data_IF_830185702206
#
_entry.id   IF_830185702206
#
_cell.length_a   1.000
_cell.length_b   1.000
_cell.length_c   1.000
_cell.angle_alpha   90.00
_cell.angle_beta   90.00
_cell.angle_gamma   90.00
#
_symmetry.space_group_name_H-M   'P 1'
#
loop_
_entity.id
_entity.type
_entity.pdbx_description
1 polymer ?
#
# COMPACT_ATOMS: atom_id res chain seq x y z
N UNK A 1 -2.71 27.23 6.20
CA UNK A 1 -1.01 27.21 5.97
C UNK A 1 -1.06 26.01 7.25
N UNK A 2 -0.71 24.54 6.69
CA UNK A 2 -0.20 23.51 7.70
C UNK A 2 1.02 24.71 8.65
N UNK A 3 1.31 24.46 9.83
CA UNK A 3 2.29 25.09 10.62
C UNK A 3 3.23 23.66 10.70
N UNK A 4 4.72 24.25 10.83
CA UNK A 4 5.92 23.08 10.72
C UNK A 4 6.11 23.17 12.53
N UNK A 5 7.45 21.96 12.35
CA UNK A 5 7.67 21.58 13.37
C UNK A 5 8.73 22.74 13.50
N UNK A 6 9.18 22.93 15.14
CA UNK A 6 9.95 24.02 15.89
C UNK A 6 11.07 22.69 16.26
N UNK A 7 12.52 23.01 15.76
CA UNK A 7 13.57 22.14 16.29
C UNK A 7 14.04 22.38 17.21
N UNK A 8 13.79 23.83 17.93
CA UNK A 8 14.41 23.59 19.54
C UNK A 8 13.30 22.90 20.25
N UNK A 9 11.65 23.12 20.32
CA UNK A 9 11.10 22.53 21.21
C UNK A 9 10.04 21.30 21.01
N UNK A 10 10.01 21.53 19.68
CA UNK A 10 9.84 19.90 18.62
C UNK A 10 8.22 19.85 18.77
N UNK A 11 7.53 20.99 19.08
CA UNK A 11 6.15 21.61 19.01
C UNK A 11 5.82 22.20 17.75
N UNK A 12 4.36 22.51 16.81
CA UNK A 12 3.94 22.74 15.78
C UNK A 12 3.36 23.89 15.42
N UNK A 13 4.58 25.21 15.78
CA UNK A 13 4.29 26.19 15.71
C UNK A 13 4.56 27.55 14.92
N UNK A 14 4.96 27.04 13.74
CA UNK A 14 6.09 27.66 12.68
C UNK A 14 5.15 27.62 11.15
N UNK A 15 4.73 28.91 11.33
CA UNK A 15 3.74 29.20 9.97
C UNK A 15 4.71 29.87 8.65
N UNK A 16 5.44 30.17 9.31
CA UNK A 16 6.67 30.63 7.92
C UNK A 16 8.32 30.45 8.25
N UNK A 17 9.06 30.64 6.94
CA UNK A 17 10.44 30.82 7.32
C UNK A 17 10.94 31.70 8.22
N UNK A 18 10.46 32.43 8.69
CA UNK A 18 10.91 33.78 9.49
C UNK A 18 10.37 33.58 10.73
N UNK A 19 9.24 33.04 11.34
CA UNK A 19 8.13 32.75 12.22
C UNK A 19 9.36 32.79 13.53
N UNK A 20 8.65 33.00 14.98
CA UNK A 20 9.41 33.14 16.48
C UNK A 20 8.36 32.46 16.98
N UNK A 21 9.02 31.15 17.47
CA UNK A 21 8.19 29.66 18.12
C UNK A 21 7.35 30.79 19.41
N UNK A 22 6.18 30.46 19.14
CA UNK A 22 5.65 31.30 20.74
C UNK A 22 5.73 30.25 21.81
N UNK A 23 6.78 28.84 21.77
CA UNK A 23 6.74 27.54 22.81
C UNK A 23 7.71 28.01 23.27
N UNK A 24 8.48 28.46 22.93
CA UNK A 24 10.26 28.18 22.94
C UNK A 24 11.05 29.56 22.94
N UNK A 25 10.59 30.56 22.25
CA UNK A 25 11.19 31.84 21.10
C UNK A 25 12.23 31.59 20.46
N UNK A 26 12.60 30.68 19.52
CA UNK A 26 13.36 30.38 18.58
C UNK A 26 13.10 30.81 17.29
N UNK A 27 13.68 31.54 16.56
CA UNK A 27 13.46 32.09 15.25
C UNK A 27 13.66 31.19 13.94
N UNK A 28 12.98 30.76 13.21
CA UNK A 28 12.80 29.63 12.47
C UNK A 28 13.95 30.09 11.52
N UNK A 29 15.05 29.25 11.19
CA UNK A 29 16.11 29.50 10.59
C UNK A 29 17.29 28.25 9.83
N UNK A 30 16.42 27.99 8.86
CA UNK A 30 16.96 27.07 7.91
C UNK A 30 18.50 26.90 7.80
N UNK A 31 19.49 28.06 7.70
CA UNK A 31 20.83 27.67 8.11
C UNK A 31 21.29 27.81 9.06
N UNK A 32 20.93 27.87 10.38
CA UNK A 32 20.94 27.06 12.47
C UNK A 32 20.50 25.68 12.03
N UNK A 33 19.32 25.72 11.51
CA UNK A 33 18.80 24.07 11.16
C UNK A 33 20.39 23.16 10.83
N UNK A 34 20.54 23.95 10.01
CA UNK A 34 21.92 22.83 9.13
C UNK A 34 23.30 22.87 9.49
N UNK A 35 23.25 24.03 10.92
CA UNK A 35 24.78 23.84 11.49
C UNK A 35 24.49 23.98 12.86
N UNK A 36 23.69 22.78 13.64
CA UNK A 36 22.89 22.92 14.45
C UNK A 36 24.25 23.28 15.72
N UNK A 37 25.44 23.19 15.70
CA UNK A 37 26.57 23.69 16.82
C UNK A 37 26.98 24.62 16.33
N UNK A 38 26.65 25.54 15.53
CA UNK A 38 27.18 26.88 15.00
C UNK A 38 26.26 27.95 15.57
N UNK A 39 26.90 29.03 16.16
CA UNK A 39 25.98 30.15 16.26
C UNK A 39 25.84 30.90 15.34
N UNK A 40 24.41 31.12 14.53
CA UNK A 40 24.72 31.61 13.16
C UNK A 40 23.12 32.24 12.93
N UNK A 41 22.78 33.15 12.29
CA UNK A 41 21.39 33.86 11.93
C UNK A 41 20.94 34.63 13.00
N UNK A 42 19.49 35.02 12.87
CA UNK A 42 19.06 35.95 14.40
C UNK A 42 18.95 35.56 15.89
N UNK A 43 19.15 33.85 15.97
CA UNK A 43 19.69 33.38 17.27
C UNK A 43 20.49 33.28 17.57
N UNK A 44 20.83 33.95 19.08
CA UNK A 44 21.92 34.33 20.23
C UNK A 44 22.60 33.25 20.63
N UNK A 45 22.00 32.00 20.20
CA UNK A 45 22.50 30.73 20.63
C UNK A 45 22.56 29.33 19.70
N UNK A 46 23.30 28.47 19.58
CA UNK A 46 23.12 27.54 18.36
C UNK A 46 22.25 26.43 19.02
N UNK A 47 21.28 25.91 17.75
CA UNK A 47 20.00 24.91 17.97
C UNK A 47 20.32 24.17 18.70
N UNK A 48 21.55 23.20 19.14
CA UNK A 48 21.65 22.87 20.08
C UNK A 48 21.48 22.99 21.52
N UNK A 49 22.12 24.08 21.38
CA UNK A 49 22.39 24.75 23.12
C UNK A 49 20.84 25.41 22.96
N UNK A 50 20.12 25.83 22.17
CA UNK A 50 18.77 26.48 22.27
C UNK A 50 18.01 24.71 23.08
N UNK A 51 18.09 24.08 22.04
CA UNK A 51 17.34 22.93 22.89
C UNK A 51 17.77 22.18 24.37
N UNK A 52 18.96 22.41 24.52
CA UNK A 52 19.44 22.15 25.77
C UNK A 52 18.92 23.52 27.03
N UNK A 53 18.32 24.48 26.61
CA UNK A 53 18.17 25.72 27.03
C UNK A 53 16.44 25.26 27.08
N UNK A 54 16.05 25.09 26.83
CA UNK A 54 14.32 24.42 26.44
C UNK A 54 14.16 23.35 27.67
N UNK A 55 15.00 22.54 27.31
CA UNK A 55 14.75 21.29 28.32
C UNK A 55 14.88 21.89 29.45
N UNK A 56 15.82 22.64 29.84
CA UNK A 56 16.18 23.19 31.48
C UNK A 56 15.35 24.21 32.04
N UNK A 57 15.13 24.82 31.45
CA UNK A 57 14.17 26.59 31.91
C UNK A 57 12.83 27.01 30.85
N UNK A 58 12.62 26.04 29.61
CA UNK A 58 11.63 26.35 28.80
C UNK A 58 11.35 27.05 27.97
N UNK A 59 12.84 27.89 27.34
CA UNK A 59 12.91 28.95 26.59
C UNK A 59 14.34 28.61 25.74
N UNK A 60 14.31 28.95 24.26
CA UNK A 60 15.80 29.08 23.38
C UNK A 60 16.85 29.49 24.14
N UNK A 61 16.70 30.35 24.74
CA UNK A 61 17.66 31.81 26.00
C UNK A 61 16.74 32.10 27.08
N UNK A 62 17.53 32.24 28.13
CA UNK A 62 17.25 32.90 29.40
C UNK A 62 16.74 33.96 29.49
N UNK A 63 16.57 34.97 28.43
CA UNK A 63 16.12 36.35 28.23
C UNK A 63 14.83 36.59 28.02
N UNK A 64 14.69 35.23 27.06
CA UNK A 64 13.09 34.95 26.50
C UNK A 64 12.03 33.70 27.72
N UNK A 65 12.21 33.67 29.04
CA UNK A 65 11.24 32.85 29.77
C UNK A 65 9.83 33.67 30.06
N UNK A 66 9.80 35.06 29.80
CA UNK A 66 8.60 35.60 29.95
C UNK A 66 8.13 36.03 28.59
N UNK A 67 8.70 35.61 27.35
CA UNK A 67 7.76 35.73 26.35
C UNK A 67 7.42 34.32 25.49
N UNK A 68 7.23 32.88 26.27
CA UNK A 68 7.37 31.70 25.46
C UNK A 68 5.60 31.41 26.33
N UNK A 69 5.47 30.65 25.77
CA UNK A 69 3.73 30.19 26.23
C UNK A 69 4.03 28.71 26.51
N UNK A 70 3.23 27.82 26.74
CA UNK A 70 2.76 26.96 26.97
C UNK A 70 2.30 26.34 25.69
N UNK A 71 2.63 24.82 25.40
CA UNK A 71 1.83 24.36 23.95
C UNK A 71 -0.08 24.18 23.70
N UNK A 72 -0.33 24.26 23.03
CA UNK A 72 -1.72 24.28 22.74
C UNK A 72 -2.00 22.61 22.48
N UNK A 73 -2.89 22.24 22.58
CA UNK A 73 -3.42 20.47 22.60
C UNK A 73 -3.08 20.50 20.98
N UNK A 74 -3.22 21.52 19.81
CA UNK A 74 -3.20 20.90 18.59
C UNK A 74 -1.95 20.69 18.06
N UNK A 75 -0.53 21.55 18.88
CA UNK A 75 0.83 21.26 18.46
C UNK A 75 1.30 20.67 19.42
N UNK A 76 0.98 19.43 19.80
CA UNK A 76 1.44 18.44 20.14
C UNK A 76 1.95 17.18 18.84
N UNK A 77 2.96 16.75 18.56
CA UNK A 77 3.47 15.69 17.73
C UNK A 77 2.64 14.51 17.31
N UNK A 78 2.12 14.17 18.73
CA UNK A 78 0.68 12.93 18.83
C UNK A 78 -0.65 13.54 18.38
N UNK A 79 -1.18 14.89 17.92
CA UNK A 79 -2.45 15.49 17.91
C UNK A 79 -2.54 16.01 16.09
N UNK A 80 -1.11 16.14 15.48
CA UNK A 80 -1.06 16.52 13.97
C UNK A 80 -0.87 14.85 13.50
N UNK A 81 -2.38 15.28 12.86
CA UNK A 81 -2.25 13.65 12.26
C UNK A 81 -1.88 13.24 10.98
N UNK A 82 -1.41 14.71 10.36
CA UNK A 82 -0.28 14.71 8.63
C UNK A 82 0.57 14.37 9.17
N UNK A 83 1.36 14.17 10.78
CA UNK A 83 3.08 14.09 11.03
C UNK A 83 2.86 12.27 11.11
N UNK A 84 1.71 11.46 11.49
CA UNK A 84 1.54 10.15 11.97
C UNK A 84 1.39 9.54 10.24
N UNK A 85 0.94 10.28 9.60
CA UNK A 85 0.54 9.55 8.11
C UNK A 85 1.89 9.84 7.70
N UNK A 86 2.64 11.08 7.62
CA UNK A 86 3.98 11.20 6.75
C UNK A 86 5.24 10.54 7.95
N UNK A 87 5.30 9.93 8.80
CA UNK A 87 6.29 8.98 9.96
C UNK A 87 5.87 7.74 9.32
N UNK A 88 4.95 7.10 9.03
CA UNK A 88 4.49 6.03 8.38
C UNK A 88 4.72 6.02 7.10
N UNK A 89 4.91 6.85 6.51
CA UNK A 89 4.80 7.29 4.94
C UNK A 89 6.53 7.26 4.72
N UNK A 90 7.13 8.17 5.37
CA UNK A 90 8.54 7.97 5.62
C UNK A 90 9.87 6.55 5.74
N UNK A 91 8.92 6.05 6.62
CA UNK A 91 9.41 4.35 7.31
C UNK A 91 9.66 3.58 5.87
N UNK A 92 8.59 3.53 5.02
CA UNK A 92 8.01 2.96 3.98
C UNK A 92 9.28 3.87 3.00
N UNK A 93 9.37 5.15 2.87
CA UNK A 93 9.90 6.13 1.69
C UNK A 93 11.63 5.48 1.36
N UNK A 94 11.83 5.43 3.05
CA UNK A 94 13.47 4.50 2.94
C UNK A 94 13.51 3.57 2.54
N UNK A 95 12.79 2.68 3.01
CA UNK A 95 12.34 1.41 2.25
C UNK A 95 12.34 0.62 0.58
N UNK A 96 11.93 2.47 0.20
CA UNK A 96 11.27 2.36 -1.30
C UNK A 96 12.53 3.08 -2.11
N UNK A 97 13.62 3.37 -2.26
CA UNK A 97 14.54 4.13 -2.70
C UNK A 97 15.05 3.40 -4.06
N UNK A 98 14.51 2.60 -4.61
CA UNK A 98 14.29 1.88 -5.93
C UNK A 98 13.30 2.03 -6.33
N UNK A 99 12.42 1.95 -5.96
CA UNK A 99 10.87 1.86 -6.34
C UNK A 99 10.37 2.75 -7.81
N UNK A 100 9.77 2.79 -8.65
CA UNK A 100 9.08 4.16 -9.93
C UNK A 100 7.95 4.55 -8.98
N UNK A 101 7.72 5.53 -9.23
CA UNK A 101 6.59 6.96 -9.00
C UNK A 101 5.48 6.01 -9.15
N UNK A 102 5.20 5.36 -10.34
CA UNK A 102 3.83 4.44 -10.50
C UNK A 102 3.71 3.22 -9.74
N UNK A 103 4.26 2.45 -9.19
CA UNK A 103 4.37 1.68 -7.65
C UNK A 103 3.64 2.46 -6.45
N UNK A 104 3.90 3.68 -6.24
CA UNK A 104 3.50 4.04 -5.15
C UNK A 104 2.60 4.02 -4.82
N UNK A 105 1.61 5.12 -6.51
CA UNK A 105 0.45 5.09 -6.53
C UNK A 105 -0.41 3.74 -6.68
N UNK A 106 0.41 2.36 -7.14
CA UNK A 106 -0.56 1.66 -7.43
C UNK A 106 -0.74 0.77 -5.47
N UNK A 107 0.14 1.09 -5.28
CA UNK A 107 0.29 0.55 -3.56
C UNK A 107 -0.76 1.44 -2.63
N UNK A 108 -0.93 2.60 -2.89
CA UNK A 108 -1.43 4.16 -2.25
C UNK A 108 -3.43 3.76 -2.49
N UNK A 109 -3.46 3.18 -3.69
CA UNK A 109 -4.48 2.69 -4.12
C UNK A 109 -5.37 1.72 -4.21
N UNK A 110 -4.46 0.13 -4.05
CA UNK A 110 -4.69 -0.69 -3.18
C UNK A 110 -4.74 -0.84 -2.00
N UNK A 111 -4.13 0.34 -0.79
CA UNK A 111 -4.03 0.18 0.65
C UNK A 111 -5.56 0.97 0.72
N UNK A 112 -5.93 2.52 -0.12
CA UNK A 112 -7.21 3.09 0.21
C UNK A 112 -8.48 1.89 0.07
N UNK A 113 -8.10 0.96 -0.73
CA UNK A 113 -9.19 -0.27 -1.03
C UNK A 113 -9.71 -0.72 -0.23
N UNK A 114 -8.65 -1.45 0.37
CA UNK A 114 -8.13 -2.43 1.24
C UNK A 114 -8.40 -1.98 2.88
N UNK A 115 -8.14 -0.91 3.05
CA UNK A 115 -7.95 -0.33 4.38
C UNK A 115 -7.14 -1.54 5.19
N UNK A 116 -6.87 -0.53 6.35
CA UNK A 116 -6.15 -1.12 7.69
C UNK A 116 -4.89 -0.85 7.58
N UNK A 117 -3.81 -1.84 7.95
CA UNK A 117 -2.11 -1.67 8.62
C UNK A 117 -1.58 -2.32 7.29
N UNK A 118 -1.04 -1.93 6.45
CA UNK A 118 -0.32 -2.52 4.87
C UNK A 118 0.82 -3.45 5.57
N UNK A 119 1.15 -4.61 5.25
CA UNK A 119 2.71 -5.27 4.91
C UNK A 119 2.72 -5.62 3.72
N UNK A 120 4.35 -5.32 3.23
CA UNK A 120 4.77 -5.92 1.71
C UNK A 120 5.97 -6.87 1.56
N UNK A 121 5.30 -8.13 1.61
CA UNK A 121 6.49 -8.81 1.05
C UNK A 121 7.06 -9.30 -0.05
N UNK A 122 8.27 -9.44 -0.64
CA UNK A 122 8.97 -10.01 -1.72
C UNK A 122 8.75 -11.31 -1.63
N UNK A 123 8.23 -11.52 -3.44
CA UNK A 123 8.28 -13.04 -3.36
C UNK A 123 9.67 -12.92 -4.63
N UNK A 124 9.86 -14.02 -5.01
CA UNK A 124 11.08 -14.67 -5.97
C UNK A 124 10.46 -15.95 -6.73
N UNK A 125 10.72 -16.43 -7.88
CA UNK A 125 10.39 -17.65 -8.26
C UNK A 125 11.50 -18.22 -8.24
N UNK A 126 11.37 -19.54 -8.53
CA UNK A 126 12.49 -20.50 -8.16
C UNK A 126 13.48 -20.55 -8.67
N UNK A 127 13.96 -19.97 -9.80
CA UNK A 127 15.36 -19.33 -10.57
C UNK A 127 15.99 -17.76 -10.05
N UNK A 128 15.51 -17.36 -8.99
CA UNK A 128 15.47 -16.27 -8.42
C UNK A 128 15.91 -14.74 -9.47
N UNK A 129 14.98 -15.14 -10.63
CA UNK A 129 15.05 -14.44 -11.98
C UNK A 129 14.02 -13.44 -11.88
N UNK A 130 12.93 -13.41 -11.78
CA UNK A 130 11.72 -12.48 -11.06
C UNK A 130 10.95 -12.58 -10.03
N UNK A 131 10.81 -11.34 -9.63
CA UNK A 131 10.46 -10.87 -8.15
C UNK A 131 9.18 -10.37 -8.48
N UNK A 132 8.43 -10.28 -7.58
CA UNK A 132 6.99 -9.32 -7.17
C UNK A 132 6.60 -9.26 -5.85
N UNK A 133 6.13 -7.83 -5.52
CA UNK A 133 5.94 -7.33 -4.72
C UNK A 133 4.26 -7.75 -3.91
N UNK A 134 3.93 -8.67 -2.71
CA UNK A 134 2.66 -8.65 -2.87
C UNK A 134 2.54 -8.16 -1.25
N UNK A 135 1.28 -6.29 -1.56
CA UNK A 135 0.77 -6.36 -0.62
C UNK A 135 -0.34 -6.95 0.34
N UNK A 136 -0.69 -7.05 1.46
CA UNK A 136 -1.56 -7.59 2.41
C UNK A 136 -1.90 -6.47 3.37
N UNK A 137 -3.23 -6.79 3.86
CA UNK A 137 -3.88 -5.78 4.95
C UNK A 137 -4.78 -6.98 5.96
N UNK A 138 -4.76 -7.49 6.54
CA UNK A 138 -5.41 -8.25 7.41
C UNK A 138 -6.48 -7.56 8.13
N UNK A 139 -7.53 -8.55 8.30
CA UNK A 139 -8.92 -8.50 9.30
C UNK A 139 -9.90 -7.55 7.57
N UNK A 140 -9.68 -7.33 6.47
CA UNK A 140 -10.15 -6.93 5.43
C UNK A 140 -10.61 -7.83 4.23
N UNK A 141 -11.63 -8.07 3.56
CA UNK A 141 -12.47 -6.90 4.04
C UNK A 141 -13.77 -6.94 5.62
N UNK A 142 -13.61 -8.16 5.77
CA UNK A 142 -13.92 -8.25 7.11
C UNK A 142 -12.98 -9.38 8.23
N UNK A 143 -13.86 -9.31 9.20
CA UNK A 143 -12.31 -10.18 10.71
C UNK A 143 -12.15 -11.61 9.76
N UNK A 144 -11.07 -11.98 10.15
CA UNK A 144 -10.78 -13.19 9.70
C UNK A 144 -10.11 -13.23 8.17
N UNK A 145 -10.73 -12.29 7.42
CA UNK A 145 -10.07 -12.32 6.27
C UNK A 145 -8.60 -11.44 5.74
N UNK A 146 -7.91 -11.73 5.25
CA UNK A 146 -6.89 -11.07 4.69
C UNK A 146 -6.89 -10.61 3.32
N UNK A 147 -6.72 -9.06 2.32
CA UNK A 147 -6.74 -8.79 1.18
C UNK A 147 -5.30 -8.69 0.70
N UNK A 148 -5.32 -8.94 -0.67
CA UNK A 148 -3.43 -9.30 -0.96
C UNK A 148 -3.82 -8.51 -2.60
N UNK A 149 -2.78 -8.15 -3.04
CA UNK A 149 -2.87 -7.35 -4.11
C UNK A 149 -1.00 -7.15 -4.76
N UNK A 150 -0.92 -7.83 -6.29
CA UNK A 150 0.02 -7.90 -6.28
C UNK A 150 1.05 -5.96 -6.70
N UNK A 151 2.27 -6.13 -6.50
CA UNK A 151 2.65 -4.86 -6.50
C UNK A 151 3.80 -4.86 -7.54
N UNK A 152 3.84 -4.32 -8.96
CA UNK A 152 5.05 -4.37 -10.23
C UNK A 152 4.61 -5.01 -11.05
N UNK A 153 3.61 -6.31 -11.16
CA UNK A 153 2.99 -6.71 -12.20
C UNK A 153 2.89 -5.93 -13.28
N UNK A 154 2.06 -4.59 -13.30
CA UNK A 154 1.71 -3.73 -13.93
C UNK A 154 2.85 -3.42 -15.01
N UNK A 155 4.59 -3.89 -14.57
CA UNK A 155 5.60 -3.39 -15.42
C UNK A 155 5.72 -4.43 -16.55
N UNK A 156 4.91 -5.21 -16.36
CA UNK A 156 5.07 -6.11 -17.86
C UNK A 156 3.64 -5.88 -18.26
N UNK A 157 4.34 -6.02 -19.67
CA UNK A 157 3.00 -6.05 -20.97
C UNK A 157 2.12 -7.31 -21.18
N UNK A 158 0.97 -6.99 -21.08
CA UNK A 158 -0.14 -8.13 -21.53
C UNK A 158 -0.34 -8.04 -23.17
N UNK A 159 0.31 -7.41 -23.80
CA UNK A 159 0.42 -7.45 -25.30
C UNK A 159 -1.40 -6.72 -25.67
N UNK A 160 -1.81 -5.83 -24.71
CA UNK A 160 -2.97 -5.02 -24.78
C UNK A 160 -3.33 -3.38 -24.94
N UNK A 161 -3.91 -2.85 -25.55
CA UNK A 161 -3.63 -1.29 -25.69
C UNK A 161 -5.21 -0.86 -25.62
N UNK A 162 -5.94 0.05 -25.06
CA UNK A 162 -6.53 0.74 -24.85
C UNK A 162 -6.32 2.37 -24.80
N UNK A 163 -7.44 3.10 -26.32
CA UNK A 163 -7.24 4.94 -26.13
C UNK A 163 -5.53 5.32 -26.54
N UNK A 164 -4.83 4.07 -27.35
CA UNK A 164 -3.56 4.41 -27.45
C UNK A 164 -2.49 4.18 -26.41
N UNK A 165 -3.10 3.67 -25.61
CA UNK A 165 -2.17 3.89 -24.13
C UNK A 165 -1.95 1.90 -23.91
N UNK A 166 -0.67 1.49 -23.34
CA UNK A 166 -0.41 0.48 -22.98
C UNK A 166 -1.51 -0.05 -22.27
N UNK A 167 -2.21 -1.04 -22.28
CA UNK A 167 -3.35 -1.58 -20.77
C UNK A 167 -2.13 -2.85 -19.94
N UNK A 168 -2.43 -2.90 -19.08
CA UNK A 168 -1.29 -3.54 -17.75
C UNK A 168 -2.51 -3.77 -16.82
N UNK A 169 -2.11 -4.75 -15.85
CA UNK A 169 -3.14 -5.27 -14.84
C UNK A 169 -1.92 -5.65 -13.68
N UNK A 170 -2.27 -5.21 -12.46
CA UNK A 170 -2.41 -5.86 -10.84
C UNK A 170 -3.33 -6.79 -10.84
N UNK A 171 -2.83 -8.11 -10.20
CA UNK A 171 -4.13 -8.92 -9.37
C UNK A 171 -4.13 -8.79 -7.82
N UNK A 172 -5.49 -8.46 -7.80
CA UNK A 172 -5.67 -8.33 -6.40
C UNK A 172 -6.68 -9.91 -6.05
N UNK A 173 -6.57 -10.44 -4.38
CA UNK A 173 -7.34 -11.29 -4.03
C UNK A 173 -7.49 -11.31 -2.64
N UNK A 174 -8.27 -12.26 -2.17
CA UNK A 174 -8.86 -12.74 -0.97
C UNK A 174 -9.10 -13.88 0.20
N UNK A 175 -8.37 -13.91 0.94
CA UNK A 175 -8.86 -15.48 1.57
C UNK A 175 -8.70 -15.43 3.10
N UNK A 176 -9.27 -16.21 3.58
CA UNK A 176 -9.07 -16.52 4.75
C UNK A 176 -8.09 -16.83 6.08
N UNK A 177 -7.33 -15.58 6.78
CA UNK A 177 -6.40 -15.88 7.43
C UNK A 177 -5.21 -17.39 7.80
N UNK A 178 -6.48 -18.21 7.88
CA UNK A 178 -5.84 -19.70 8.26
C UNK A 178 -4.57 -19.98 7.50
N UNK A 179 -5.20 -19.42 5.74
CA UNK A 179 -4.50 -20.07 4.41
C UNK A 179 -3.17 -19.26 4.25
N UNK A 180 -2.38 -20.04 4.76
CA UNK A 180 -0.90 -19.11 4.87
C UNK A 180 -0.05 -19.03 3.45
N UNK A 181 -0.64 -19.99 2.78
CA UNK A 181 0.76 -19.94 1.16
C UNK A 181 -0.39 -19.24 0.38
N UNK A 182 -1.61 -18.32 0.57
CA UNK A 182 -1.90 -18.01 -0.59
C UNK A 182 -1.61 -16.33 -1.36
N UNK A 183 -0.83 -15.85 -0.52
CA UNK A 183 0.43 -15.07 -1.11
C UNK A 183 0.98 -15.39 -2.41
N UNK A 184 1.27 -16.69 -1.89
CA UNK A 184 2.75 -17.56 -2.72
C UNK A 184 1.93 -17.97 -3.84
N UNK A 185 0.46 -18.44 -4.19
CA UNK A 185 -0.03 -18.56 -4.96
C UNK A 185 -0.56 -17.57 -5.99
N UNK A 186 -0.64 -15.93 -5.44
CA UNK A 186 -0.72 -15.28 -6.14
C UNK A 186 0.17 -14.76 -6.84
N UNK A 187 1.47 -14.34 -6.00
CA UNK A 187 2.91 -14.54 -6.85
C UNK A 187 3.26 -15.30 -7.48
N UNK A 188 2.84 -16.35 -7.88
CA UNK A 188 2.56 -17.72 -8.88
C UNK A 188 1.94 -17.15 -9.92
N UNK A 189 0.53 -16.83 -10.02
CA UNK A 189 0.06 -16.17 -10.92
C UNK A 189 0.63 -14.52 -11.50
N UNK A 190 1.32 -14.04 -10.67
CA UNK A 190 2.02 -12.77 -11.13
C UNK A 190 3.35 -13.68 -12.13
N UNK A 191 3.54 -14.73 -11.83
CA UNK A 191 5.02 -15.40 -12.62
C UNK A 191 4.30 -16.16 -14.14
N UNK A 192 3.38 -16.90 -13.80
CA UNK A 192 2.69 -17.28 -15.34
C UNK A 192 2.83 -16.05 -16.13
N UNK A 193 2.33 -14.39 -15.68
CA UNK A 193 2.28 -13.50 -16.59
C UNK A 193 3.87 -13.24 -17.15
N UNK A 194 4.56 -12.92 -15.90
CA UNK A 194 6.10 -12.08 -16.20
C UNK A 194 6.59 -13.18 -17.22
N UNK A 195 6.84 -14.52 -16.88
CA UNK A 195 8.14 -15.54 -17.40
C UNK A 195 7.59 -16.58 -18.28
N UNK A 196 5.78 -16.77 -18.13
CA UNK A 196 5.32 -17.98 -18.83
C UNK A 196 4.51 -17.00 -19.93
N UNK A 197 4.68 -15.67 -20.52
CA UNK A 197 3.60 -14.96 -21.08
C UNK A 197 2.13 -15.28 -21.15
N UNK A 198 1.64 -15.96 -20.19
CA UNK A 198 0.48 -15.88 -19.99
C UNK A 198 -0.92 -15.18 -20.55
N UNK A 199 -1.54 -15.04 -20.94
CA UNK A 199 -2.53 -14.06 -21.56
C UNK A 199 -3.59 -13.97 -20.23
N UNK A 200 -3.79 -12.65 -19.66
CA UNK A 200 -4.74 -12.26 -18.62
C UNK A 200 -5.43 -11.17 -19.07
N UNK A 201 -6.91 -11.35 -18.84
CA UNK A 201 -7.79 -10.66 -18.94
C UNK A 201 -9.13 -11.34 -18.28
N UNK A 202 -10.11 -10.36 -17.95
CA UNK A 202 -11.59 -11.47 -17.28
C UNK A 202 -12.31 -12.78 -17.83
N UNK A 203 -12.56 -13.76 -17.24
CA UNK A 203 -12.80 -14.69 -17.61
C UNK A 203 -11.73 -15.46 -18.02
N UNK A 204 -9.88 -15.02 -17.89
CA UNK A 204 -9.01 -16.15 -17.81
C UNK A 204 -9.02 -16.87 -16.67
N UNK A 205 -8.69 -18.69 -17.01
CA UNK A 205 -8.20 -19.04 -16.00
C UNK A 205 -6.73 -19.66 -15.89
N UNK A 206 -5.63 -19.67 -14.63
CA UNK A 206 -4.76 -20.62 -15.23
C UNK A 206 -5.59 -21.37 -14.60
N UNK A 207 -4.58 -22.74 -14.65
CA UNK A 207 -4.84 -24.01 -14.58
C UNK A 207 -3.75 -24.32 -13.36
N UNK A 208 -4.18 -25.10 -12.35
CA UNK A 208 -3.05 -25.90 -11.39
C UNK A 208 -2.18 -24.98 -10.05
N UNK A 209 -2.45 -23.72 -10.73
CA UNK A 209 -1.63 -22.83 -9.99
C UNK A 209 -1.92 -22.80 -8.02
N UNK A 210 -2.92 -23.25 -7.52
CA UNK A 210 -3.42 -23.75 -6.39
C UNK A 210 -2.75 -25.26 -5.92
N UNK A 211 -2.97 -25.83 -6.75
CA UNK A 211 -2.46 -27.67 -6.27
C UNK A 211 -0.96 -27.03 -5.97
N UNK A 212 -0.33 -26.79 -6.14
CA UNK A 212 1.10 -26.52 -5.96
C UNK A 212 1.51 -26.18 -3.80
N UNK A 213 0.19 -25.58 -3.90
CA UNK A 213 0.50 -25.10 -2.26
C UNK A 213 -0.88 -25.77 -1.62
N UNK A 214 -1.89 -26.09 -1.84
CA UNK A 214 -3.33 -26.75 -1.37
C UNK A 214 -3.60 -27.69 -2.27
N UNK A 215 -2.63 -29.35 -2.03
CA UNK A 215 -2.60 -30.23 -3.15
C UNK A 215 -4.09 -31.36 -3.22
N UNK A 216 -4.59 -30.91 -1.99
CA UNK A 216 -5.95 -32.13 -1.16
C UNK A 216 -7.37 -30.82 -1.42
N UNK A 217 -7.24 -29.59 -1.94
CA UNK A 217 -7.91 -28.66 -2.16
C UNK A 217 -8.91 -29.02 -3.31
N UNK A 218 -9.63 -28.89 -3.42
CA UNK A 218 -10.80 -29.02 -4.75
C UNK A 218 -10.60 -27.74 -6.06
N UNK A 219 -10.23 -26.52 -5.24
CA UNK A 219 -10.11 -25.44 -5.83
C UNK A 219 -8.38 -25.52 -6.53
N UNK A 220 -8.49 -26.34 -7.21
CA UNK A 220 -7.28 -26.32 -8.09
C UNK A 220 -6.31 -24.99 -8.95
N UNK A 221 -7.42 -23.96 -9.79
CA UNK A 221 -7.57 -23.33 -10.74
C UNK A 221 -7.46 -22.03 -10.03
N UNK A 222 -7.21 -20.82 -10.80
CA UNK A 222 -7.70 -19.72 -10.86
C UNK A 222 -8.18 -18.63 -11.77
N UNK A 223 -9.26 -18.20 -11.61
CA UNK A 223 -10.28 -17.30 -12.30
C UNK A 223 -9.98 -16.28 -12.01
N UNK A 224 -9.87 -15.05 -13.34
CA UNK A 224 -9.85 -13.77 -13.18
C UNK A 224 -11.06 -12.63 -13.49
N UNK A 225 -11.44 -12.00 -12.82
CA UNK A 225 -12.43 -11.21 -12.95
C UNK A 225 -12.34 -9.68 -12.71
N UNK A 226 -13.57 -8.83 -13.04
CA UNK A 226 -13.58 -7.44 -12.68
C UNK A 226 -14.07 -7.52 -10.87
N UNK A 227 -12.56 -6.89 -10.05
CA UNK A 227 -12.77 -7.11 -8.64
C UNK A 227 -14.38 -6.03 -8.45
N UNK A 228 -15.02 -7.04 -7.15
CA UNK A 228 -16.31 -6.61 -6.62
C UNK A 228 -16.29 -6.53 -5.45
N UNK A 229 -14.98 -7.05 -4.11
CA UNK A 229 -15.04 -7.51 -2.99
C UNK A 229 -15.11 -6.15 -2.57
N UNK A 230 -14.51 -4.92 -2.99
CA UNK A 230 -13.95 -3.23 -2.28
C UNK A 230 -14.76 -2.67 -2.86
N UNK A 231 -16.05 -2.84 -3.22
CA UNK A 231 -16.69 -2.34 -4.45
C UNK A 231 -15.86 -1.44 -5.02
N UNK A 232 -16.82 0.18 -5.65
CA UNK A 232 -15.69 0.84 -7.08
C UNK A 232 -14.89 1.43 -6.34
N UNK A 233 -13.84 0.73 -5.04
CA UNK A 233 -12.60 1.67 -4.95
C UNK A 233 -11.23 0.70 -5.94
N UNK A 234 -11.51 0.03 -6.45
CA UNK A 234 -10.35 -0.34 -7.37
C UNK A 234 -10.52 0.06 -8.50
N UNK A 235 -10.09 1.09 -9.05
CA UNK A 235 -10.61 1.47 -10.35
C UNK A 235 -9.58 1.54 -11.35
N UNK A 236 -9.32 1.40 -12.44
CA UNK A 236 -8.39 1.89 -13.49
C UNK A 236 -7.66 2.81 -13.41
N UNK A 237 -6.30 2.98 -13.46
CA UNK A 237 -5.32 4.00 -13.18
C UNK A 237 -4.85 4.43 -14.56
N UNK A 238 -5.29 5.99 -14.74
CA UNK A 238 -4.64 6.31 -15.87
C UNK A 238 -3.65 7.12 -15.94
N UNK A 239 -2.48 6.71 -16.31
CA UNK A 239 -0.85 7.18 -16.51
C UNK A 239 -1.02 7.69 -17.87
N UNK A 240 0.15 8.07 -17.86
CA UNK A 240 0.83 8.86 -19.24
C UNK A 240 0.58 7.52 -20.67
N UNK A 241 1.34 7.22 -20.50
CA UNK A 241 1.42 5.74 -21.82
C UNK A 241 1.01 4.47 -21.35
N UNK A 242 0.06 4.62 -20.22
CA UNK A 242 -0.75 2.96 -19.62
C UNK A 242 -1.43 3.28 -19.01
N UNK A 243 -2.31 2.41 -19.09
CA UNK A 243 -3.48 2.37 -18.06
C UNK A 243 -3.69 0.89 -17.25
N UNK A 244 -3.89 1.38 -15.64
CA UNK A 244 -3.55 0.04 -15.09
C UNK A 244 -5.00 -0.70 -14.92
N UNK A 245 -5.24 -1.91 -14.79
CA UNK A 245 -6.73 -2.38 -14.57
C UNK A 245 -6.14 -3.10 -13.55
N UNK A 246 -7.51 -3.71 -12.49
CA UNK A 246 -7.11 -4.67 -11.35
C UNK A 246 -7.85 -5.87 -11.61
N UNK A 247 -7.57 -7.10 -11.36
CA UNK A 247 -8.31 -8.80 -11.97
C UNK A 247 -8.20 -8.94 -10.34
N UNK A 248 -9.53 -9.33 -9.98
CA UNK A 248 -9.65 -10.29 -9.11
C UNK A 248 -9.50 -11.54 -8.83
N UNK A 249 -8.62 -12.49 -8.44
CA UNK A 249 -8.33 -13.64 -8.54
C UNK A 249 -9.05 -14.70 -7.65
N UNK A 250 -10.01 -15.42 -8.04
CA UNK A 250 -11.49 -16.71 -7.78
C UNK A 250 -10.75 -17.79 -7.58
N UNK A 251 -10.13 -18.91 -6.72
CA UNK A 251 -10.26 -19.79 -7.03
C UNK A 251 -11.33 -20.44 -7.33
N UNK A 252 -10.97 -21.70 -8.34
CA UNK A 252 -12.10 -22.31 -9.29
C UNK A 252 -11.81 -24.28 -9.15
N UNK A 253 -12.88 -25.13 -8.94
CA UNK A 253 -12.17 -26.29 -9.15
C UNK A 253 -12.45 -26.64 -10.21
N UNK A 254 -11.81 -28.02 -10.78
CA UNK A 254 -11.40 -28.80 -12.17
C UNK A 254 -13.02 -28.85 -12.88
N UNK A 255 -14.33 -28.84 -12.32
CA UNK A 255 -15.67 -29.34 -12.27
C UNK A 255 -16.00 -27.30 -13.22
N UNK A 256 -15.70 -26.49 -12.20
CA UNK A 256 -15.92 -24.97 -12.59
C UNK A 256 -15.31 -25.08 -13.88
N UNK A 257 -14.12 -25.34 -14.16
CA UNK A 257 -13.20 -24.87 -15.19
C UNK A 257 -14.05 -25.50 -16.13
N UNK A 258 -14.26 -26.62 -16.33
CA UNK A 258 -14.61 -27.43 -17.03
C UNK A 258 -16.12 -26.65 -17.73
N UNK A 259 -17.08 -26.49 -16.76
CA UNK A 259 -18.14 -25.59 -17.36
C UNK A 259 -17.94 -24.57 -17.76
N UNK A 260 -17.00 -23.17 -17.02
CA UNK A 260 -16.93 -22.57 -17.61
C UNK A 260 -15.87 -22.38 -19.07
N UNK A 261 -14.96 -23.73 -19.59
CA UNK A 261 -14.92 -23.87 -21.04
C UNK A 261 -16.11 -24.04 -22.10
N UNK A 262 -16.88 -24.89 -21.30
CA UNK A 262 -18.14 -25.15 -22.10
C UNK A 262 -18.97 -23.97 -22.24
N UNK A 263 -19.60 -23.08 -21.43
CA UNK A 263 -20.21 -22.57 -21.31
C UNK A 263 -20.24 -20.94 -21.34
N UNK A 264 -18.71 -20.78 -21.14
CA UNK A 264 -18.32 -19.37 -21.08
C UNK A 264 -18.59 -19.04 -19.11
N UNK A 265 -17.35 -18.13 -18.86
CA UNK A 265 -16.85 -17.82 -17.79
C UNK A 265 -18.22 -16.82 -16.97
N UNK A 266 -18.51 -16.19 -17.79
CA UNK A 266 -19.90 -15.06 -17.41
C UNK A 266 -20.68 -16.12 -16.81
N UNK A 267 -21.00 -16.97 -16.81
CA UNK A 267 -22.29 -18.22 -16.58
C UNK A 267 -21.65 -18.53 -15.05
N UNK A 268 -20.49 -19.11 -15.46
CA UNK A 268 -20.34 -19.66 -14.31
C UNK A 268 -20.26 -18.42 -12.84
N UNK A 269 -19.70 -16.82 -13.26
CA UNK A 269 -19.53 -15.62 -12.48
C UNK A 269 -21.24 -15.85 -12.50
N UNK A 270 -22.64 -15.69 -12.96
CA UNK A 270 -23.89 -16.25 -12.95
C UNK A 270 -24.18 -17.27 -11.70
N UNK A 271 -23.58 -18.50 -11.68
CA UNK A 271 -23.59 -19.48 -10.52
C UNK A 271 -22.49 -19.13 -9.58
N UNK A 272 -22.03 -18.28 -9.40
CA UNK A 272 -20.86 -18.10 -8.22
C UNK A 272 -22.18 -16.97 -7.58
N UNK A 273 -22.69 -16.25 -8.11
CA UNK A 273 -23.91 -15.24 -7.43
C UNK A 273 -24.80 -15.47 -6.51
N UNK A 274 -25.67 -16.48 -7.69
CA UNK A 274 -26.79 -17.81 -7.06
C UNK A 274 -26.63 -18.35 -6.08
N UNK A 275 -25.22 -19.26 -5.99
CA UNK A 275 -25.16 -19.80 -4.90
C UNK A 275 -24.32 -19.09 -3.64
N UNK A 276 -24.12 -17.61 -3.99
CA UNK A 276 -23.19 -16.90 -2.70
C UNK A 276 -21.84 -17.92 -2.28
N UNK A 277 -21.16 -17.91 -3.22
CA UNK A 277 -19.99 -18.81 -2.77
C UNK A 277 -19.07 -18.13 -1.65
N UNK A 278 -18.37 -18.70 -1.01
CA UNK A 278 -17.48 -17.96 0.17
C UNK A 278 -16.19 -18.05 -0.39
N UNK A 279 -15.85 -17.27 -1.56
CA UNK A 279 -14.52 -17.52 -2.21
C UNK A 279 -13.57 -17.01 -1.41
N UNK A 280 -13.81 -16.73 -0.16
CA UNK A 280 -12.56 -16.64 0.82
C UNK A 280 -11.83 -18.04 1.44
N UNK A 281 -13.28 -19.16 0.92
CA UNK A 281 -12.52 -20.43 1.37
C UNK A 281 -12.55 -20.94 0.26
N UNK A 282 -10.72 -21.25 0.49
CA UNK A 282 -10.05 -22.27 -0.66
C UNK A 282 -9.94 -23.64 -0.77
N UNK A 283 -11.05 -23.79 0.41
CA UNK A 283 -11.34 -25.44 0.63
C UNK A 283 -12.11 -25.75 0.49
N UNK A 284 -13.50 -24.57 -0.30
CA UNK A 284 -14.66 -24.46 -0.76
C UNK A 284 -14.80 -26.11 -1.45
N UNK A 285 -16.08 -26.83 -1.19
CA UNK A 285 -16.74 -27.50 -2.45
C UNK A 285 -17.03 -27.17 -3.63
N UNK A 286 -16.79 -27.59 -5.23
CA UNK A 286 -17.37 -27.45 -6.63
C UNK A 286 -19.10 -26.37 -6.05
N UNK A 287 -19.75 -25.50 -6.42
CA UNK A 287 -21.00 -25.30 -6.84
C UNK A 287 -21.39 -26.43 -7.95
N UNK A 288 -20.81 -26.80 -8.42
CA UNK A 288 -21.32 -27.89 -9.54
C UNK A 288 -20.98 -29.45 -9.19
N UNK A 289 -22.28 -29.99 -9.28
CA UNK A 289 -22.53 -31.51 -8.41
C UNK A 289 -21.54 -32.69 -9.31
#
# INVERSE_FOLDING_TARGET
>A
MTAKKCLCCGYFTIEDDYDICEVCYWEYDTVAHNMPNVVIGPNGVSLNQAQKNYKGFGASEKKFIDEVRAPEAEEFPENNLENKLLRSISEVEESIMGIPNESKIIAKSALKAFGGNPAVSKYWDDNDISNIDILSTGDRPCEGITSYSTIGLYMHSIGRSIDEKSLRVEIVGASATAYKDYANVLATCAFCVINSKMPIYPGQIFLDVLKFYYPNSEMKHMLFVPPFLWEDQLQTIDFLEKKVAWLLSVPISEKEYLFAQQNGSDKLEDLFVQNEIDIFNIERGSVLL
#
